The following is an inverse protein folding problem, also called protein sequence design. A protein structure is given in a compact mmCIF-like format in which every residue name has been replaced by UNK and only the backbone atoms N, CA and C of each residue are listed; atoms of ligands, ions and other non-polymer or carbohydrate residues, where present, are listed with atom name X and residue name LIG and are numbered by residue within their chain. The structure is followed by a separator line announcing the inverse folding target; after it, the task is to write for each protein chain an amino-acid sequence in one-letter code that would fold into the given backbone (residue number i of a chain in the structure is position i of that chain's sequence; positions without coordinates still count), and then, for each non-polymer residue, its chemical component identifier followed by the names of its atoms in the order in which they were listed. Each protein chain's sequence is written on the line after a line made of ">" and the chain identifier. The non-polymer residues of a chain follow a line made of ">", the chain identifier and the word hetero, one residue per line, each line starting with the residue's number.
data_IF_258666731476
#
_entry.id   IF_258666731476
#
_cell.length_a   1.000
_cell.length_b   1.000
_cell.length_c   1.000
_cell.angle_alpha   90.00
_cell.angle_beta   90.00
_cell.angle_gamma   90.00
#
_symmetry.space_group_name_H-M   'P 1'
#
loop_
_entity.id
_entity.type
_entity.pdbx_description
1 polymer ?
#
# COMPACT_ATOMS: atom_id res chain seq x y z
N UNK A 1 2.98 5.28 1.87
CA UNK A 1 4.30 5.46 1.40
C UNK A 1 4.98 4.08 0.98
N UNK A 2 5.30 4.17 -0.17
CA UNK A 2 6.08 3.77 -0.45
C UNK A 2 7.45 3.74 -0.71
N UNK A 3 8.77 3.39 -0.72
CA UNK A 3 10.14 3.78 -1.01
C UNK A 3 10.84 2.35 -1.21
N UNK A 4 11.45 1.90 -2.71
CA UNK A 4 12.15 1.37 -3.38
C UNK A 4 13.89 1.21 -3.46
N UNK A 5 14.35 0.92 -2.87
CA UNK A 5 16.05 1.12 -3.06
C UNK A 5 16.86 -0.39 -3.68
N UNK A 6 17.42 -0.57 -3.90
CA UNK A 6 18.38 -1.50 -4.15
C UNK A 6 18.40 -2.57 -3.60
N UNK A 7 18.08 -2.62 -2.63
CA UNK A 7 18.17 -3.99 -1.60
C UNK A 7 16.74 -4.31 -0.85
N UNK A 8 15.97 -3.30 -0.37
CA UNK A 8 14.53 -3.70 -0.25
C UNK A 8 13.41 -2.53 -0.49
N UNK A 9 12.31 -2.70 0.03
CA UNK A 9 11.14 -2.30 -0.51
C UNK A 9 10.19 -2.00 1.41
N UNK A 10 10.53 -0.36 1.21
CA UNK A 10 9.75 0.26 2.59
C UNK A 10 8.24 0.37 2.40
N UNK A 11 7.82 -0.01 3.42
CA UNK A 11 6.28 0.50 3.31
C UNK A 11 5.78 1.61 4.85
N UNK A 12 5.05 2.65 4.22
CA UNK A 12 4.46 3.07 5.65
C UNK A 12 3.47 3.87 5.25
N UNK A 13 2.47 3.30 5.55
CA UNK A 13 0.83 3.30 5.98
C UNK A 13 0.11 3.33 7.30
N UNK A 14 -0.61 4.26 6.37
CA UNK A 14 -1.90 5.23 7.67
C UNK A 14 -3.51 5.05 6.70
N UNK A 15 -3.93 5.24 7.45
CA UNK A 15 -5.72 4.57 7.02
C UNK A 15 -5.66 3.00 5.73
N UNK A 16 -6.84 3.65 5.06
CA UNK A 16 -7.22 2.17 4.41
C UNK A 16 -6.65 2.00 2.79
N UNK A 17 -6.09 3.16 2.34
CA UNK A 17 -5.42 3.06 0.98
C UNK A 17 -4.61 1.77 1.23
N UNK A 18 -4.09 1.05 0.04
CA UNK A 18 -3.35 0.01 0.02
C UNK A 18 -2.48 0.14 -1.17
N UNK A 19 -1.12 -0.92 -0.63
CA UNK A 19 0.32 -1.06 -1.66
C UNK A 19 0.20 -2.76 -2.05
N UNK A 20 0.23 -3.31 -2.98
CA UNK A 20 0.58 -4.28 -3.18
C UNK A 20 1.92 -4.58 -4.68
N UNK A 21 2.61 -5.57 -4.23
CA UNK A 21 3.58 -5.46 -5.17
C UNK A 21 3.41 -6.74 -6.29
N UNK A 22 4.13 -6.65 -7.50
CA UNK A 22 3.95 -7.20 -8.32
C UNK A 22 4.68 -8.65 -8.59
N UNK A 23 4.16 -10.01 -8.36
CA UNK A 23 4.87 -10.82 -8.42
C UNK A 23 5.45 -11.80 -9.47
N UNK A 24 6.06 -12.01 -10.29
CA UNK A 24 6.12 -13.08 -11.60
C UNK A 24 6.62 -14.38 -10.95
N UNK A 25 5.89 -14.94 -11.22
CA UNK A 25 5.72 -16.62 -11.26
C UNK A 25 7.01 -17.15 -12.34
N UNK A 26 6.96 -18.37 -11.56
CA UNK A 26 8.09 -19.25 -12.66
C UNK A 26 7.59 -19.36 -13.91
N UNK A 27 6.02 -19.22 -14.28
CA UNK A 27 5.08 -19.80 -15.69
C UNK A 27 5.17 -18.47 -16.24
N UNK A 28 5.64 -17.39 -15.85
CA UNK A 28 5.92 -15.53 -15.96
C UNK A 28 4.37 -15.33 -15.97
N UNK A 29 3.40 -15.62 -15.25
CA UNK A 29 2.44 -14.81 -14.62
C UNK A 29 3.10 -13.99 -13.72
N UNK A 30 1.91 -12.58 -13.77
CA UNK A 30 2.19 -11.63 -12.31
C UNK A 30 0.99 -11.99 -11.41
N UNK A 31 1.15 -12.28 -10.21
CA UNK A 31 0.78 -12.04 -9.01
C UNK A 31 0.62 -10.39 -8.01
N UNK A 32 -0.79 -10.20 -7.89
CA UNK A 32 -0.70 -9.23 -7.16
C UNK A 32 -0.46 -9.22 -5.63
N UNK A 33 0.96 -9.19 -4.98
CA UNK A 33 0.72 -9.60 -3.15
C UNK A 33 0.32 -8.09 -2.83
N UNK A 34 -0.51 -8.25 -1.34
CA UNK A 34 -0.62 -6.74 -0.75
C UNK A 34 0.64 -6.84 0.39
N UNK A 35 1.42 -5.91 0.28
CA UNK A 35 2.24 -5.37 1.47
C UNK A 35 1.82 -4.20 1.94
N UNK A 36 0.65 -3.84 2.17
CA UNK A 36 -0.02 -3.18 3.65
C UNK A 36 -0.87 -3.41 4.38
N UNK A 37 -1.47 -3.11 5.23
CA UNK A 37 -2.68 -3.72 6.16
C UNK A 37 -3.26 -2.33 5.72
N UNK A 38 -4.74 -2.65 5.66
CA UNK A 38 -6.36 -1.93 6.23
C UNK A 38 -6.43 -1.50 7.35
N UNK A 39 -5.91 -0.05 7.85
CA UNK A 39 -6.48 -0.05 9.18
C UNK A 39 -7.53 0.66 9.43
N UNK A 40 -8.40 -0.29 9.41
CA UNK A 40 -9.97 -0.52 10.02
C UNK A 40 -10.23 -1.20 10.98
N UNK A 41 -11.59 -0.20 12.18
CA UNK A 41 -11.45 -1.32 13.29
C UNK A 41 -11.74 -2.99 13.28
N UNK A 42 -11.54 -3.36 11.76
CA UNK A 42 -11.55 -4.97 12.30
C UNK A 42 -10.03 -5.77 12.06
N UNK A 43 -9.04 -4.22 11.98
CA UNK A 43 -7.65 -4.71 12.34
C UNK A 43 -7.43 -4.63 13.35
N UNK A 44 -6.92 -6.22 13.98
CA UNK A 44 -6.15 -6.79 15.63
C UNK A 44 -5.76 -5.47 15.88
N UNK A 45 -5.75 -4.82 17.10
CA UNK A 45 -5.70 -4.22 18.10
C UNK A 45 -5.85 -2.78 17.77
N UNK A 46 -6.63 -2.47 16.59
CA UNK A 46 -7.34 -1.24 16.65
C UNK A 46 -8.78 -0.82 17.33
N UNK A 47 -9.69 -1.77 17.29
CA UNK A 47 -11.06 -1.32 17.81
C UNK A 47 -10.43 -1.47 19.85
N UNK A 48 -9.47 -2.27 19.91
CA UNK A 48 -9.26 -1.59 21.26
C UNK A 48 -8.86 -0.85 21.55
N UNK A 49 -7.89 -0.13 20.91
CA UNK A 49 -6.77 1.03 20.92
C UNK A 49 -7.95 2.44 21.02
N UNK A 50 -8.94 2.17 20.12
CA UNK A 50 -10.10 3.08 20.03
C UNK A 50 -10.66 3.11 21.15
N UNK A 51 -11.23 1.79 21.33
CA UNK A 51 -11.98 1.66 22.96
C UNK A 51 -11.41 2.62 23.70
N UNK A 52 -10.28 1.74 24.16
CA UNK A 52 -9.33 2.28 25.31
C UNK A 52 -8.91 4.06 25.92
N UNK A 53 -8.83 4.70 24.35
CA UNK A 53 -8.83 6.19 24.06
C UNK A 53 -10.54 6.76 24.56
N UNK A 54 -11.47 6.24 24.75
CA UNK A 54 -12.86 6.29 25.05
C UNK A 54 -13.32 7.28 23.63
N UNK A 55 -13.11 6.31 22.11
CA UNK A 55 -13.64 6.11 21.51
C UNK A 55 -15.11 4.93 21.53
N UNK A 56 -15.66 4.99 20.85
CA UNK A 56 -16.53 3.89 20.17
C UNK A 56 -16.41 3.21 18.78
N UNK A 57 -16.69 2.04 18.77
CA UNK A 57 -16.82 1.45 17.15
C UNK A 57 -18.39 0.89 17.34
N UNK A 58 -18.69 0.89 16.52
CA UNK A 58 -19.99 0.77 15.68
C UNK A 58 -20.82 0.85 14.52
N UNK A 59 -21.40 0.26 13.59
CA UNK A 59 -21.97 0.68 12.23
C UNK A 59 -22.53 1.78 12.65
N UNK A 60 -23.14 2.32 11.51
CA UNK A 60 -23.75 3.64 11.48
C UNK A 60 -25.63 2.84 11.62
N UNK A 61 -25.95 4.25 12.77
CA UNK A 61 -27.17 3.94 13.13
C UNK A 61 -28.52 4.78 11.97
N UNK A 62 -29.65 3.92 11.80
CA UNK A 62 -30.73 4.42 10.93
C UNK A 62 -31.71 5.18 12.02
N UNK A 63 -32.35 6.21 11.55
CA UNK A 63 -33.40 6.55 12.43
C UNK A 63 -34.49 5.49 12.84
N UNK A 64 -34.52 4.69 12.48
CA UNK A 64 -35.48 3.45 12.80
C UNK A 64 -34.56 2.57 14.35
N UNK A 65 -33.45 2.85 14.55
CA UNK A 65 -32.88 2.33 15.44
C UNK A 65 -32.02 0.93 15.03
N UNK A 66 -31.93 1.09 13.32
CA UNK A 66 -31.42 -0.65 12.83
C UNK A 66 -29.70 -0.02 12.53
N UNK A 67 -28.50 -0.62 12.59
CA UNK A 67 -27.73 -0.81 12.14
C UNK A 67 -27.16 -0.95 10.77
N UNK A 68 -26.85 -0.27 10.03
CA UNK A 68 -26.28 -0.48 8.37
C UNK A 68 -24.57 -0.18 8.30
N UNK A 69 -24.05 -1.14 7.30
CA UNK A 69 -22.78 -1.12 6.85
C UNK A 69 -21.86 -1.29 7.52
N UNK A 70 -20.76 -0.80 7.43
CA UNK A 70 -19.35 -1.61 8.54
C UNK A 70 -19.37 -0.67 9.67
N UNK A 71 -18.48 -1.02 10.07
CA UNK A 71 -17.60 -0.52 11.78
C UNK A 71 -17.61 0.80 11.35
N UNK A 72 -17.60 1.63 11.94
CA UNK A 72 -17.27 2.76 12.47
C UNK A 72 -16.44 3.53 13.40
N UNK A 73 -15.71 4.70 13.36
CA UNK A 73 -15.27 4.98 14.97
C UNK A 73 -16.03 6.00 15.06
N UNK A 74 -16.25 6.43 16.18
CA UNK A 74 -17.43 7.78 16.89
C UNK A 74 -16.75 8.38 18.59
N UNK A 75 -17.11 9.19 18.29
CA UNK A 75 -16.48 10.17 19.72
C UNK A 75 -18.15 9.89 20.76
N UNK A 76 -17.71 9.02 21.85
CA UNK A 76 -18.20 8.13 22.96
C UNK A 76 -19.86 8.65 22.99
N UNK A 77 -20.85 8.58 22.51
CA UNK A 77 -22.58 8.91 22.61
C UNK A 77 -22.35 10.56 21.67
N UNK A 78 -21.86 10.64 20.62
CA UNK A 78 -21.91 11.33 19.31
C UNK A 78 -22.01 10.99 18.00
N UNK A 79 -22.75 11.83 17.08
CA UNK A 79 -22.73 10.96 15.71
C UNK A 79 -21.64 11.62 15.17
N UNK A 80 -20.38 11.75 15.56
CA UNK A 80 -19.03 12.28 15.18
C UNK A 80 -18.10 11.83 15.18
N UNK A 81 -16.79 10.95 14.30
CA UNK A 81 -17.01 11.19 13.48
C UNK A 81 -17.46 10.09 11.99
N UNK A 82 -17.50 8.87 12.57
CA UNK A 82 -18.40 8.01 11.53
C UNK A 82 -17.24 7.86 10.61
N UNK A 83 -16.09 7.68 10.70
CA UNK A 83 -14.52 7.18 10.27
C UNK A 83 -14.48 5.36 9.94
N UNK A 84 -14.68 4.98 8.86
CA UNK A 84 -14.23 3.81 8.65
C UNK A 84 -12.75 3.21 8.53
N UNK A 85 -12.10 4.01 8.73
CA UNK A 85 -10.51 3.93 9.10
C UNK A 85 -10.16 4.28 10.57
N UNK A 86 -9.36 3.67 10.77
CA UNK A 86 -9.19 3.99 12.75
C UNK A 86 -7.80 4.72 12.45
N UNK A 87 -6.72 5.10 11.43
CA UNK A 87 -5.88 5.69 11.51
C UNK A 87 -5.62 7.01 10.07
N UNK A 88 -5.66 8.24 10.47
CA UNK A 88 -5.48 9.33 9.69
C UNK A 88 -4.40 10.40 10.16
N UNK A 89 -4.34 11.65 8.71
CA UNK A 89 -3.43 12.76 8.77
C UNK A 89 -5.03 13.52 9.05
N UNK A 90 -4.80 14.69 9.97
CA UNK A 90 -5.64 15.54 10.39
C UNK A 90 -6.93 14.89 10.97
N UNK A 91 -8.14 14.82 10.82
CA UNK A 91 -9.54 14.19 11.27
C UNK A 91 -8.84 14.81 12.89
N UNK A 92 -9.29 16.12 13.24
CA UNK A 92 -8.87 16.05 15.01
C UNK A 92 -9.80 15.82 15.73
N UNK A 93 -11.09 15.81 15.61
CA UNK A 93 -12.31 14.70 16.22
C UNK A 93 -12.06 13.49 16.34
N UNK A 94 -11.46 13.00 15.28
CA UNK A 94 -11.20 11.36 15.20
C UNK A 94 -10.19 10.93 16.06
N UNK A 95 -8.56 11.70 16.07
CA UNK A 95 -7.79 11.98 17.18
C UNK A 95 -8.10 11.55 18.50
N UNK A 96 -9.21 12.58 19.08
CA UNK A 96 -10.18 13.38 20.45
C UNK A 96 -9.93 12.06 21.01
N UNK A 97 -10.76 10.25 20.13
CA UNK A 97 -11.21 9.69 19.99
C UNK A 97 -10.20 8.13 19.77
N UNK A 98 -9.34 8.57 19.57
CA UNK A 98 -7.94 7.48 19.45
C UNK A 98 -8.16 7.18 18.10
N UNK A 99 -8.02 7.37 17.25
CA UNK A 99 -7.52 7.25 15.65
C UNK A 99 -6.42 8.35 15.94
N UNK A 100 -5.31 7.79 15.28
CA UNK A 100 -3.85 7.91 15.24
C UNK A 100 -3.37 8.42 13.79
N UNK A 101 -1.99 9.07 13.49
CA UNK A 101 -1.30 9.51 12.68
C UNK A 101 -0.06 8.70 12.35
N UNK A 102 0.18 7.33 13.46
CA UNK A 102 1.72 6.32 13.60
C UNK A 102 1.08 5.53 12.85
N UNK A 103 2.24 5.55 11.36
CA UNK A 103 2.47 4.17 10.45
C UNK A 103 2.68 3.38 11.03
N UNK A 104 2.12 1.96 10.14
CA UNK A 104 2.89 0.83 10.12
C UNK A 104 3.49 0.72 9.27
N UNK A 105 4.47 0.35 9.71
CA UNK A 105 5.97 0.31 8.63
C UNK A 105 6.44 -1.03 8.89
N UNK A 106 6.53 -1.49 7.50
CA UNK A 106 6.96 -2.66 6.99
C UNK A 106 8.19 -2.52 6.29
N UNK A 107 8.79 -3.70 6.16
CA UNK A 107 9.93 -3.76 5.05
C UNK A 107 10.70 -5.37 4.64
N UNK A 108 10.67 -4.94 3.69
CA UNK A 108 10.72 -6.36 2.23
C UNK A 108 11.84 -6.34 1.51
N UNK A 109 12.23 -8.00 1.64
CA UNK A 109 13.88 -7.73 0.17
C UNK A 109 13.44 -7.75 -0.86
N UNK A 110 14.19 -6.62 -1.42
CA UNK A 110 13.84 -6.93 -3.11
C UNK A 110 14.38 -8.29 -3.60
N UNK A 111 13.69 -8.31 -4.44
CA UNK A 111 13.92 -10.01 -5.15
C UNK A 111 13.66 -9.68 -6.54
N UNK A 112 14.62 -10.61 -7.77
CA UNK A 112 14.40 -10.78 -9.07
C UNK A 112 12.96 -10.48 -9.65
N UNK A 113 11.90 -11.46 -9.10
CA UNK A 113 10.83 -11.78 -8.70
C UNK A 113 10.20 -10.83 -8.43
N UNK A 114 10.36 -9.40 -8.21
CA UNK A 114 9.19 -8.25 -7.62
C UNK A 114 9.38 -7.34 -9.15
N UNK A 115 8.52 -7.48 -10.17
CA UNK A 115 8.97 -7.02 -11.11
C UNK A 115 7.77 -5.38 -11.23
N UNK A 116 7.07 -4.90 -10.04
CA UNK A 116 6.65 -3.66 -9.90
C UNK A 116 5.41 -3.69 -8.68
N UNK A 117 4.86 -2.36 -8.28
CA UNK A 117 4.12 -1.67 -7.08
C UNK A 117 2.82 -1.36 -7.55
N UNK A 118 2.05 -1.65 -7.20
CA UNK A 118 0.40 -0.96 -7.24
C UNK A 118 -0.01 -0.32 -6.02
N UNK A 119 -0.19 0.88 -5.62
CA UNK A 119 -0.36 2.02 -5.30
C UNK A 119 -1.90 2.78 -5.31
N UNK A 120 -2.82 2.27 -4.33
CA UNK A 120 -4.08 2.74 -4.70
C UNK A 120 -4.61 3.22 -3.42
N UNK A 121 -6.00 4.05 -3.96
CA UNK A 121 -7.24 3.96 -2.64
C UNK A 121 -7.77 3.32 -2.91
N UNK A 122 -9.02 2.37 -1.81
CA UNK A 122 -9.92 2.06 -1.56
C UNK A 122 -11.11 1.97 -2.42
N UNK A 123 -11.13 3.18 -3.54
CA UNK A 123 -11.84 2.79 -4.54
C UNK A 123 -11.87 1.90 -5.58
N UNK A 124 -9.91 1.43 -5.93
CA UNK A 124 -9.65 0.71 -6.60
C UNK A 124 -9.69 -0.79 -5.57
N UNK A 125 -9.87 -0.59 -4.67
CA UNK A 125 -9.56 -2.09 -3.76
C UNK A 125 -10.36 -2.63 -3.76
N UNK A 126 -11.78 -1.69 -3.39
CA UNK A 126 -13.03 -2.52 -3.03
C UNK A 126 -13.45 -2.96 -4.17
N UNK A 127 -13.07 -2.50 -5.11
CA UNK A 127 -14.40 -3.31 -6.83
C UNK A 127 -13.33 -3.99 -7.21
N UNK A 128 -11.68 -3.84 -7.01
CA UNK A 128 -10.63 -4.48 -8.07
C UNK A 128 -9.80 -5.78 -7.22
N UNK A 129 -10.59 -6.57 -7.37
CA UNK A 129 -9.60 -7.80 -6.85
C UNK A 129 -8.30 -8.49 -7.46
N UNK A 130 -7.44 -8.71 -5.87
CA UNK A 130 -5.84 -8.74 -6.38
C UNK A 130 -5.28 -10.01 -7.81
N UNK A 131 -6.11 -10.61 -8.05
CA UNK A 131 -6.25 -11.83 -9.25
C UNK A 131 -6.06 -10.63 -10.55
N UNK A 132 -7.42 -9.89 -10.48
CA UNK A 132 -7.47 -8.74 -11.64
C UNK A 132 -6.25 -7.70 -11.79
N UNK A 133 -5.95 -7.48 -10.71
CA UNK A 133 -4.77 -6.33 -10.74
C UNK A 133 -3.56 -6.85 -11.37
N UNK A 134 -2.87 -8.40 -10.80
CA UNK A 134 -2.40 -9.10 -11.42
C UNK A 134 -2.41 -8.91 -13.25
N UNK A 135 -3.82 -9.28 -13.64
CA UNK A 135 -3.94 -9.35 -14.89
C UNK A 135 -3.56 -8.57 -16.04
N UNK A 136 -4.23 -7.29 -15.37
CA UNK A 136 -4.18 -5.74 -15.42
C UNK A 136 -2.46 -5.84 -15.77
N UNK A 137 -2.04 -5.79 -15.12
CA UNK A 137 -0.64 -5.24 -14.98
C UNK A 137 0.39 -6.48 -15.90
N UNK A 138 0.19 -7.81 -15.36
CA UNK A 138 0.61 -8.38 -16.48
C UNK A 138 0.59 -7.75 -17.97
N UNK A 139 -0.69 -7.80 -18.65
CA UNK A 139 -1.16 -7.05 -19.78
C UNK A 139 0.11 -6.11 -20.53
N UNK A 140 0.35 -4.98 -19.69
CA UNK A 140 0.90 -4.05 -19.79
C UNK A 140 2.38 -4.09 -19.68
N UNK A 141 2.79 -4.77 -18.81
CA UNK A 141 4.54 -4.84 -18.44
C UNK A 141 5.25 -5.18 -19.61
N UNK A 142 5.46 -5.78 -20.28
CA UNK A 142 6.52 -6.22 -21.64
C UNK A 142 6.94 -4.74 -21.96
N UNK A 143 5.97 -3.89 -22.35
CA UNK A 143 6.06 -2.22 -22.43
C UNK A 143 6.54 -1.58 -21.36
N UNK A 144 6.32 -1.76 -20.38
CA UNK A 144 5.96 -1.05 -18.86
C UNK A 144 5.30 0.26 -18.82
N UNK A 145 4.29 -0.77 -19.49
CA UNK A 145 2.95 1.02 -19.90
C UNK A 145 2.48 1.30 -18.71
N UNK A 146 3.00 1.66 -17.48
CA UNK A 146 2.44 2.30 -16.32
C UNK A 146 1.23 2.60 -16.53
N UNK A 147 0.79 3.82 -17.36
CA UNK A 147 -0.15 4.88 -17.99
C UNK A 147 -1.62 3.82 -18.45
N UNK A 148 -0.91 2.87 -19.00
CA UNK A 148 -2.27 1.84 -19.89
C UNK A 148 -2.95 0.96 -18.67
N UNK A 149 -1.71 0.51 -17.57
CA UNK A 149 -2.39 -0.45 -15.99
C UNK A 149 -3.14 0.64 -15.72
N UNK A 150 -2.83 1.75 -15.40
CA UNK A 150 -3.48 2.96 -14.21
C UNK A 150 -5.10 3.06 -15.13
N UNK A 151 -4.78 3.51 -16.48
CA UNK A 151 -6.13 3.86 -17.30
C UNK A 151 -7.05 2.69 -17.34
N UNK A 152 -6.69 1.76 -17.22
CA UNK A 152 -7.76 -0.33 -17.32
C UNK A 152 -8.21 -0.29 -16.23
N UNK A 153 -7.01 -0.18 -15.17
CA UNK A 153 -7.57 -0.36 -13.79
C UNK A 153 -9.30 0.60 -12.94
N UNK A 154 -8.51 1.99 -13.37
CA UNK A 154 -9.64 3.15 -13.13
C UNK A 154 -11.21 2.78 -13.76
N UNK A 155 -10.87 2.75 -15.26
CA UNK A 155 -11.85 2.80 -16.12
C UNK A 155 -12.78 0.98 -15.30
N UNK A 156 -12.18 0.18 -15.26
CA UNK A 156 -12.26 -1.34 -14.86
C UNK A 156 -13.59 -0.72 -13.10
N UNK A 157 -13.03 -0.34 -12.33
CA UNK A 157 -13.25 0.53 -11.16
C UNK A 157 -14.55 1.57 -10.90
N UNK A 158 -14.54 2.45 -12.14
CA UNK A 158 -15.53 3.08 -12.20
C UNK A 158 -17.00 2.17 -12.81
N UNK A 159 -16.26 1.30 -13.58
CA UNK A 159 -17.90 0.45 -14.32
C UNK A 159 -18.35 -0.39 -12.93
N UNK A 160 -17.39 -0.73 -12.81
CA UNK A 160 -17.95 -1.59 -11.11
C UNK A 160 -18.80 -0.54 -10.24
N UNK A 161 -18.25 0.44 -10.08
CA UNK A 161 -18.65 1.29 -8.81
C UNK A 161 -20.50 2.06 -9.71
N UNK A 162 -20.30 2.07 -10.55
CA UNK A 162 -21.58 2.75 -11.19
C UNK A 162 -22.75 1.49 -11.57
N UNK A 163 -21.86 0.06 -11.50
CA UNK A 163 -23.26 -1.09 -11.19
C UNK A 163 -23.37 -1.91 -10.24
N UNK A 164 -22.48 -0.90 -8.88
CA UNK A 164 -22.85 -0.92 -7.61
C UNK A 164 -23.87 -0.17 -6.61
N UNK A 165 -23.40 1.08 -6.81
CA UNK A 165 -23.99 1.85 -6.64
C UNK A 165 -24.72 3.04 -7.36
N UNK A 166 -26.03 3.34 -7.24
CA UNK A 166 -26.10 4.49 -8.39
C UNK A 166 -26.42 5.69 -7.38
N UNK A 167 -26.38 6.18 -6.38
CA UNK A 167 -26.04 7.31 -5.85
C UNK A 167 -24.38 7.78 -5.24
N UNK A 168 -23.71 6.69 -5.19
CA UNK A 168 -22.40 7.03 -4.85
C UNK A 168 -21.00 6.41 -5.41
N UNK A 169 -20.25 6.92 -5.44
CA UNK A 169 -18.74 6.35 -6.18
C UNK A 169 -17.60 7.37 -5.05
N UNK A 170 -16.81 6.32 -5.08
CA UNK A 170 -15.33 6.43 -4.15
C UNK A 170 -14.42 7.26 -4.97
N UNK A 171 -14.01 8.33 -4.50
CA UNK A 171 -12.57 8.73 -5.35
C UNK A 171 -11.85 7.60 -5.70
N UNK A 172 -11.18 7.66 -6.84
CA UNK A 172 -10.39 6.56 -7.56
C UNK A 172 -9.02 7.14 -7.75
N UNK A 173 -8.20 6.87 -7.28
CA UNK A 173 -6.57 6.83 -7.29
C UNK A 173 -5.72 5.65 -7.60
N UNK A 174 -4.63 5.43 -8.22
CA UNK A 174 -3.97 4.41 -8.52
C UNK A 174 -2.71 4.87 -8.99
N UNK A 175 -1.41 4.79 -8.55
CA UNK A 175 -0.48 4.63 -9.42
C UNK A 175 0.42 3.39 -9.31
N UNK A 176 0.58 2.93 -10.69
CA UNK A 176 1.56 1.97 -10.92
C UNK A 176 2.92 1.92 -11.62
N UNK A 177 3.83 1.43 -10.88
CA UNK A 177 5.03 1.67 -11.05
C UNK A 177 5.84 0.08 -11.47
N UNK A 178 6.48 0.03 -12.86
CA UNK A 178 7.29 -1.23 -12.84
C UNK A 178 8.60 -0.91 -12.60
N UNK A 179 9.32 -2.03 -12.28
CA UNK A 179 10.78 -2.31 -11.91
C UNK A 179 11.49 -2.85 -12.56
N UNK A 180 13.17 -2.15 -13.03
CA UNK A 180 13.38 -2.41 -14.00
C UNK A 180 14.50 -3.66 -13.35
N UNK A 181 14.09 -5.05 -12.92
CA UNK A 181 15.25 -5.52 -12.29
C UNK A 181 16.59 -5.56 -12.50
N UNK A 182 17.09 -6.03 -13.68
CA UNK A 182 18.15 -6.06 -14.20
C UNK A 182 19.29 -4.69 -13.87
N UNK A 183 18.69 -3.58 -14.36
CA UNK A 183 19.15 -1.98 -13.78
C UNK A 183 19.48 -2.08 -12.16
N UNK A 184 18.90 -2.69 -11.59
CA UNK A 184 18.59 -2.68 -10.03
C UNK A 184 19.96 -3.50 -9.57
N UNK A 185 19.85 -4.53 -9.89
CA UNK A 185 20.80 -5.89 -9.59
C UNK A 185 22.27 -5.72 -10.29
N UNK A 186 21.95 -5.54 -11.68
CA UNK A 186 23.38 -5.10 -12.47
C UNK A 186 24.40 -4.00 -11.75
N UNK A 187 24.02 -2.67 -10.85
CA UNK A 187 24.24 -1.83 -10.32
C UNK A 187 25.03 -2.35 -9.28
N UNK A 188 24.40 -3.65 -8.56
CA UNK A 188 24.90 -3.86 -7.14
C UNK A 188 26.13 -5.21 -7.57
N UNK A 189 26.19 -5.93 -8.65
CA UNK A 189 27.16 -6.45 -9.22
C UNK A 189 28.54 -5.40 -9.57
N UNK A 190 28.33 -4.10 -9.84
CA UNK A 190 29.27 -2.98 -10.26
C UNK A 190 29.72 -2.61 -8.61
N UNK A 191 29.29 -2.35 -7.89
CA UNK A 191 29.36 -2.18 -6.48
C UNK A 191 30.74 -2.95 -5.56
N UNK A 192 30.38 -4.35 -5.97
CA UNK A 192 31.13 -5.35 -5.86
C UNK A 192 32.65 -5.75 -6.15
N UNK A 193 32.09 -5.88 -7.36
CA UNK A 193 33.68 -5.77 -7.88
C UNK A 193 34.64 -4.98 -7.72
N UNK A 194 34.07 -3.31 -7.69
CA UNK A 194 34.93 -2.08 -7.71
C UNK A 194 35.23 -2.55 -6.25
N UNK A 195 34.87 -3.02 -5.60
CA UNK A 195 35.18 -3.47 -4.02
C UNK A 195 36.40 -4.27 -4.03
N UNK A 196 36.90 -5.71 -4.82
CA UNK A 196 37.43 -6.65 -4.34
C UNK A 196 38.60 -6.27 -5.30
N UNK A 197 38.74 -5.07 -5.94
CA UNK A 197 40.58 -5.09 -6.86
C UNK A 197 41.14 -4.13 -6.17
N UNK A 198 40.75 -3.78 -5.16
CA UNK A 198 42.18 -2.63 -4.28
C UNK A 198 42.34 -3.71 -3.06
N UNK A 199 43.06 -4.52 -2.84
CA UNK A 199 43.84 -5.43 -2.32
C UNK A 199 45.66 -5.06 -3.09
N UNK A 200 46.21 -4.24 -2.63
CA UNK A 200 47.72 -4.06 -2.91
C UNK A 200 47.84 -5.23 -2.31
N UNK A 201 49.27 -5.54 -3.05
CA UNK A 201 50.70 -6.59 -2.25
C UNK A 201 51.31 -6.18 -1.21
N UNK A 202 50.61 -5.62 -0.43
CA UNK A 202 51.51 -5.15 0.75
C UNK A 202 50.44 -5.81 1.83
N UNK A 203 49.09 -5.96 2.37
CA UNK A 203 48.32 -6.41 2.97
C UNK A 203 47.90 -5.52 4.00
N UNK A 204 48.43 -4.03 3.75
CA UNK A 204 47.51 -2.82 4.47
C UNK A 204 46.45 -2.62 4.54
N UNK A 205 45.37 -2.53 5.18
CA UNK A 205 43.97 -1.76 5.52
C UNK A 205 44.01 -0.15 5.73
N UNK A 206 43.73 0.36 4.59
CA UNK A 206 43.37 1.48 4.21
C UNK A 206 42.28 2.18 4.18
N UNK A 207 41.16 2.12 5.47
CA UNK A 207 39.75 2.48 5.19
C UNK A 207 39.90 4.27 4.97
N UNK A 208 39.38 4.70 3.24
CA UNK A 208 39.42 6.04 3.15
C UNK A 208 37.46 6.42 2.87
N UNK A 209 37.18 6.80 3.69
CA UNK A 209 35.59 7.03 3.25
C UNK A 209 35.77 8.70 2.56
N UNK A 210 35.46 8.60 1.61
CA UNK A 210 34.81 9.59 1.17
C UNK A 210 33.36 9.77 0.73
N UNK A 211 32.62 10.59 1.85
CA UNK A 211 31.29 11.24 1.84
C UNK A 211 31.32 11.83 0.38
N UNK A 212 30.55 11.88 -0.53
CA UNK A 212 30.24 13.28 -1.40
C UNK A 212 28.71 13.05 -1.93
#
# INVERSE_FOLDING_TARGET
>A
MVLVNQKVIVTANVGDSRAAMLVSNPDGSLQAVPITNDHTPDYPGETERIVKAGGEVKPFKLANGKFVGPKRVWKKNKDTPGLMMTRSFGDEIGHSCGITSVPEVQVFPLRESIVGIVVASDGIWEKIPMNIIGAVCQKHHPEANSAGAVNELVNKAMNKWRKTSLVYMDDITCVVGYLNSEKIFLSQKNVVTSASEKIDETGDRAITERLN
#
